data_IF_513221440190
#
_entry.id   IF_513221440190
#
_cell.length_a   1.000
_cell.length_b   1.000
_cell.length_c   1.000
_cell.angle_alpha   90.00
_cell.angle_beta   90.00
_cell.angle_gamma   90.00
#
_symmetry.space_group_name_H-M   'P 1'
#
loop_
_entity.id
_entity.type
_entity.pdbx_description
1 polymer ?
#
# COMPACT_ATOMS: atom_id res chain seq x y z
N UNK A 1 35.65 -18.03 13.55
CA UNK A 1 34.75 -17.69 14.02
C UNK A 1 32.91 -18.34 14.07
N UNK A 2 32.37 -17.75 15.20
CA UNK A 2 31.16 -19.06 15.06
C UNK A 2 30.47 -18.81 14.22
N UNK A 3 30.10 -19.81 13.17
CA UNK A 3 28.98 -20.15 12.05
C UNK A 3 27.50 -19.17 12.76
N UNK A 4 27.39 -18.03 11.99
CA UNK A 4 26.36 -16.97 12.56
C UNK A 4 25.00 -18.07 11.92
N UNK A 5 24.22 -18.67 12.16
CA UNK A 5 23.08 -19.30 11.86
C UNK A 5 22.19 -18.53 11.61
N UNK A 6 22.12 -18.30 10.42
CA UNK A 6 21.15 -16.95 9.77
C UNK A 6 19.78 -18.00 9.18
N UNK A 7 18.52 -17.49 9.58
CA UNK A 7 17.33 -18.10 8.98
C UNK A 7 16.96 -16.96 7.75
N UNK A 8 15.56 -17.94 7.58
CA UNK A 8 15.28 -17.11 6.39
C UNK A 8 14.61 -15.52 6.77
N UNK A 9 14.23 -15.72 7.62
CA UNK A 9 13.18 -14.21 8.66
C UNK A 9 14.47 -13.20 8.52
N UNK A 10 15.48 -13.49 8.87
CA UNK A 10 16.65 -12.56 9.58
C UNK A 10 17.22 -12.44 8.52
N UNK A 11 17.51 -12.92 7.00
CA UNK A 11 17.56 -12.19 5.96
C UNK A 11 17.09 -11.46 5.35
N UNK A 12 15.49 -11.47 5.63
CA UNK A 12 14.74 -10.78 4.61
C UNK A 12 14.68 -9.54 5.95
N UNK A 13 15.01 -9.29 7.31
CA UNK A 13 14.73 -8.17 7.69
C UNK A 13 16.48 -7.80 7.75
N UNK A 14 17.45 -8.30 7.36
CA UNK A 14 18.48 -7.54 7.01
C UNK A 14 18.64 -6.89 5.20
N UNK A 15 17.98 -7.54 4.55
CA UNK A 15 17.68 -7.29 3.33
C UNK A 15 16.50 -5.77 3.56
N UNK A 16 15.84 -5.90 3.85
CA UNK A 16 14.41 -4.71 4.44
C UNK A 16 15.55 -3.42 4.90
N UNK A 17 15.71 -3.89 5.70
CA UNK A 17 16.84 -3.00 6.63
C UNK A 17 18.32 -1.92 5.59
N UNK A 18 18.44 -2.81 4.47
CA UNK A 18 19.40 -2.31 3.51
C UNK A 18 18.41 -1.32 2.37
N UNK A 19 17.68 -1.96 2.69
CA UNK A 19 16.34 -1.89 1.39
C UNK A 19 15.80 -0.37 1.82
N UNK A 20 15.30 -0.70 3.07
CA UNK A 20 15.00 1.24 3.92
C UNK A 20 15.64 2.38 3.98
N UNK A 21 16.91 1.66 3.84
CA UNK A 21 18.14 3.27 4.00
C UNK A 21 18.72 3.77 2.80
N UNK A 22 18.91 2.65 1.25
CA UNK A 22 19.57 2.65 0.54
C UNK A 22 18.60 2.63 -0.97
N UNK A 23 17.39 2.41 -0.29
CA UNK A 23 16.34 2.20 -1.54
C UNK A 23 16.48 0.66 -2.24
N UNK A 24 15.24 -0.14 -2.61
CA UNK A 24 15.18 -1.28 -3.55
C UNK A 24 16.17 -1.21 -4.47
N UNK A 25 16.69 -0.52 -5.20
CA UNK A 25 17.33 -0.54 -6.41
C UNK A 25 18.90 -1.07 -5.83
N UNK A 26 19.13 -0.46 -4.77
CA UNK A 26 20.13 -0.74 -4.20
C UNK A 26 20.53 -2.16 -3.62
N UNK A 27 19.49 -3.14 -3.51
CA UNK A 27 19.67 -4.64 -2.85
C UNK A 27 20.03 -4.84 -3.79
N UNK A 28 20.96 -5.86 -2.96
CA UNK A 28 22.00 -7.17 -4.24
C UNK A 28 21.69 -8.04 -3.10
N UNK A 29 21.92 -9.57 -3.69
CA UNK A 29 22.47 -10.86 -3.27
C UNK A 29 23.83 -10.53 -2.00
N UNK A 30 24.93 -10.15 -2.82
CA UNK A 30 26.11 -9.67 -2.70
C UNK A 30 26.14 -8.84 -1.01
N UNK A 31 25.34 -7.77 -0.71
CA UNK A 31 25.57 -6.29 -0.10
C UNK A 31 24.41 -7.42 1.40
N UNK A 32 23.37 -8.32 1.00
CA UNK A 32 22.71 -8.74 2.27
C UNK A 32 23.73 -9.84 2.53
N UNK A 33 24.15 -10.67 1.75
CA UNK A 33 25.39 -11.62 2.43
C UNK A 33 26.80 -11.12 2.92
N UNK A 34 26.81 -9.79 2.80
CA UNK A 34 27.89 -9.26 3.56
C UNK A 34 27.41 -8.81 4.90
N UNK A 35 25.99 -8.29 4.98
CA UNK A 35 25.75 -7.58 6.38
C UNK A 35 25.11 -9.04 6.74
N UNK A 36 25.05 -10.08 7.01
CA UNK A 36 24.30 -11.17 7.97
C UNK A 36 25.81 -12.16 8.03
N UNK A 37 27.15 -11.42 7.26
CA UNK A 37 28.73 -12.39 7.52
C UNK A 37 28.20 -14.01 7.03
N UNK A 38 27.45 -14.16 5.83
CA UNK A 38 27.27 -15.32 4.97
C UNK A 38 28.58 -15.59 3.73
N UNK A 39 28.22 -16.70 3.76
CA UNK A 39 28.60 -16.90 1.57
C UNK A 39 27.83 -15.99 0.85
N UNK A 40 27.95 -15.77 -0.21
CA UNK A 40 26.73 -15.37 -1.28
C UNK A 40 25.87 -16.67 -1.56
N UNK A 41 26.56 -17.84 -2.02
CA UNK A 41 26.04 -19.13 -2.08
C UNK A 41 24.86 -19.48 -1.17
N UNK A 42 24.73 -18.91 0.20
CA UNK A 42 24.22 -19.35 1.34
C UNK A 42 22.84 -18.68 0.72
N UNK A 43 22.70 -17.72 0.87
CA UNK A 43 21.53 -16.55 0.10
C UNK A 43 20.54 -17.66 -1.18
N UNK A 44 21.18 -18.28 -2.21
CA UNK A 44 20.74 -18.62 -2.88
C UNK A 44 20.35 -19.96 -2.94
N UNK A 45 20.33 -20.72 -1.28
CA UNK A 45 19.82 -21.24 -0.89
C UNK A 45 18.36 -21.34 -0.31
N UNK A 46 17.90 -19.88 0.19
CA UNK A 46 16.93 -19.26 0.60
C UNK A 46 15.94 -18.77 -0.81
N UNK A 47 16.32 -17.47 -1.71
CA UNK A 47 16.20 -16.98 -2.64
C UNK A 47 16.95 -17.67 -4.04
N UNK A 48 16.48 -18.57 -4.56
CA UNK A 48 16.82 -18.62 -5.89
C UNK A 48 17.24 -17.53 -6.68
N UNK A 49 16.85 -16.73 -6.79
CA UNK A 49 16.67 -15.64 -7.49
C UNK A 49 16.99 -14.18 -6.55
N UNK A 50 17.84 -13.17 -7.44
CA UNK A 50 17.41 -11.53 -6.63
C UNK A 50 15.97 -11.11 -6.53
N UNK A 51 15.31 -11.33 -7.47
CA UNK A 51 13.85 -10.97 -7.83
C UNK A 51 13.13 -11.83 -6.47
N UNK A 52 13.16 -13.36 -5.90
CA UNK A 52 12.79 -13.76 -5.16
C UNK A 52 12.96 -12.98 -3.57
N UNK A 53 14.59 -12.71 -3.51
CA UNK A 53 14.76 -11.25 -2.37
C UNK A 53 14.28 -10.65 -1.85
N UNK A 54 13.73 -9.59 -3.28
CA UNK A 54 13.07 -8.33 -3.55
C UNK A 54 11.93 -8.18 -3.24
N UNK A 55 11.35 -9.72 -3.58
CA UNK A 55 9.61 -10.17 -3.52
C UNK A 55 9.42 -10.09 -2.31
N UNK A 56 10.19 -10.61 -1.38
CA UNK A 56 10.12 -11.19 0.36
C UNK A 56 10.59 -9.64 0.98
N UNK A 57 11.44 -9.04 0.31
CA UNK A 57 11.67 -7.66 1.43
C UNK A 57 10.22 -6.65 0.80
N UNK A 58 9.67 -6.61 -0.25
CA UNK A 58 8.35 -6.22 -0.30
C UNK A 58 7.50 -6.17 0.96
N UNK A 59 6.89 -8.00 0.30
CA UNK A 59 6.11 -8.62 1.05
C UNK A 59 6.05 -7.92 2.81
N UNK A 60 7.31 -7.89 3.85
CA UNK A 60 7.93 -7.50 4.52
C UNK A 60 7.49 -5.55 4.11
N UNK A 61 7.99 -5.15 3.54
CA UNK A 61 7.31 -3.60 4.06
C UNK A 61 6.10 -3.74 3.83
N UNK A 62 5.36 -4.69 3.28
CA UNK A 62 3.69 -3.83 3.58
C UNK A 62 2.81 -5.05 4.51
N UNK A 63 3.42 -5.69 5.16
CA UNK A 63 3.54 -6.47 6.43
C UNK A 63 3.46 -5.47 7.45
N UNK A 64 4.30 -4.93 7.39
CA UNK A 64 4.67 -3.50 8.73
C UNK A 64 4.21 -2.45 8.01
N UNK A 65 4.20 -2.28 6.93
CA UNK A 65 3.34 -0.68 6.91
C UNK A 65 2.26 -0.65 6.33
N UNK A 66 1.60 -1.61 6.10
CA UNK A 66 0.40 -1.18 5.57
C UNK A 66 -0.95 -2.89 6.59
N UNK A 67 -0.49 -3.02 7.64
CA UNK A 67 -0.97 -3.74 8.47
C UNK A 67 -2.53 -3.18 8.48
N UNK A 68 -3.30 -4.85 8.77
CA UNK A 68 -4.81 -4.66 9.51
C UNK A 68 -5.16 -2.79 9.79
N UNK A 69 -4.26 -2.21 10.75
CA UNK A 69 -4.87 -1.38 11.21
C UNK A 69 -5.09 0.00 10.23
N UNK A 70 -4.55 -0.19 9.23
CA UNK A 70 -4.56 1.01 8.23
C UNK A 70 -6.49 0.72 7.42
N UNK A 71 -6.80 -0.72 7.41
CA UNK A 71 -8.06 -1.57 6.83
C UNK A 71 -8.80 -1.53 7.80
N UNK A 72 -8.51 -0.88 9.05
CA UNK A 72 -9.82 -1.40 10.50
C UNK A 72 -10.60 -0.44 10.13
N UNK A 73 -12.14 -0.99 10.15
CA UNK A 73 -13.31 -0.42 9.68
C UNK A 73 -13.81 0.37 11.31
N UNK A 74 -13.73 1.77 11.21
CA UNK A 74 -14.35 2.09 12.40
C UNK A 74 -15.90 2.46 12.29
N UNK A 75 -16.02 2.45 13.33
CA UNK A 75 -18.29 2.33 13.02
C UNK A 75 -18.31 3.82 12.83
N UNK A 76 -19.19 4.35 11.89
CA UNK A 76 -19.54 5.89 11.77
C UNK A 76 -18.58 6.27 10.87
N UNK A 77 -17.48 5.92 10.63
CA UNK A 77 -16.16 6.49 9.33
C UNK A 77 -16.97 6.75 8.20
N UNK A 78 -16.74 7.77 7.67
CA UNK A 78 -17.24 8.47 6.22
C UNK A 78 -16.26 7.43 5.44
N UNK A 79 -16.70 6.96 3.99
CA UNK A 79 -15.55 6.39 3.32
C UNK A 79 -14.35 7.72 2.97
N UNK A 80 -14.47 9.09 2.69
CA UNK A 80 -13.75 9.76 2.49
C UNK A 80 -12.86 10.06 3.44
N UNK A 81 -13.71 10.21 5.05
CA UNK A 81 -12.84 10.06 6.04
C UNK A 81 -11.33 8.96 6.06
N UNK A 82 -12.15 7.98 5.93
CA UNK A 82 -10.75 6.60 5.38
C UNK A 82 -10.19 7.42 4.69
N UNK A 83 -9.91 6.80 3.14
CA UNK A 83 -9.25 7.71 2.15
C UNK A 83 -8.36 8.74 2.36
N UNK A 84 -8.54 9.76 3.40
CA UNK A 84 -8.03 10.53 3.89
C UNK A 84 -7.02 9.89 4.94
N UNK A 85 -7.09 9.12 5.86
CA UNK A 85 -6.23 8.78 7.00
C UNK A 85 -5.57 7.77 6.29
N UNK A 86 -6.07 6.90 5.77
CA UNK A 86 -5.14 5.65 4.98
C UNK A 86 -4.56 6.70 3.93
N UNK A 87 -4.62 7.84 3.34
CA UNK A 87 -3.44 8.39 2.63
C UNK A 87 -2.46 8.99 3.75
N UNK A 88 -2.71 9.93 4.43
CA UNK A 88 -2.15 10.36 5.88
C UNK A 88 -0.88 8.87 6.60
N UNK A 89 -1.40 7.77 6.53
CA UNK A 89 -0.56 6.72 7.43
C UNK A 89 0.48 6.38 5.93
N UNK A 90 -0.07 6.50 4.90
CA UNK A 90 0.58 6.04 3.85
C UNK A 90 2.07 6.81 3.53
N UNK A 91 1.78 8.17 3.89
CA UNK A 91 2.50 9.25 3.68
C UNK A 91 3.30 9.30 4.84
N UNK A 92 3.13 9.02 6.14
CA UNK A 92 3.60 8.69 7.54
C UNK A 92 5.00 7.51 7.14
N UNK A 93 4.40 6.13 6.74
CA UNK A 93 5.15 5.40 6.49
C UNK A 93 6.05 5.93 5.61
N UNK A 94 6.13 6.34 4.50
CA UNK A 94 6.62 7.19 3.08
C UNK A 94 7.79 7.90 4.06
N UNK A 95 7.61 8.93 4.97
CA UNK A 95 8.57 9.68 5.48
C UNK A 95 9.26 9.27 6.11
N UNK A 96 9.00 7.83 6.52
CA UNK A 96 10.05 7.47 7.95
C UNK A 96 11.04 6.61 7.00
N UNK A 97 10.87 6.27 5.51
CA UNK A 97 11.73 5.84 4.63
C UNK A 97 12.98 7.17 4.06
N UNK A 98 14.12 6.20 4.09
CA UNK A 98 15.21 7.87 3.68
C UNK A 98 14.99 7.56 1.97
N UNK A 99 14.38 6.80 1.38
CA UNK A 99 14.13 7.05 -0.40
C UNK A 99 13.33 6.48 -0.70
N UNK A 100 12.88 7.48 -1.65
CA UNK A 100 10.99 7.60 -2.35
C UNK A 100 11.01 6.07 -2.86
N UNK A 101 10.41 4.73 -1.97
CA UNK A 101 10.96 3.69 -2.36
C UNK A 101 9.43 3.40 -3.75
N UNK A 102 8.27 3.91 -3.41
CA UNK A 102 7.34 3.96 -5.04
C UNK A 102 8.42 4.24 -6.10
N UNK A 103 8.69 5.15 -6.16
CA UNK A 103 9.66 5.22 -7.30
C UNK A 103 10.47 4.41 -7.72
N UNK A 104 11.29 4.33 -6.75
CA UNK A 104 12.18 3.41 -6.90
C UNK A 104 11.43 1.71 -7.77
N UNK A 105 10.15 1.43 -6.99
CA UNK A 105 9.97 0.02 -7.50
C UNK A 105 8.97 0.00 -8.79
N UNK A 106 8.52 1.54 -9.02
CA UNK A 106 8.35 1.83 -11.02
C UNK A 106 9.54 1.40 -11.81
N UNK A 107 10.74 2.13 -11.14
CA UNK A 107 12.14 2.02 -12.08
C UNK A 107 12.88 0.31 -11.95
N UNK A 108 12.34 -0.62 -11.54
CA UNK A 108 12.44 -1.70 -11.33
C UNK A 108 12.91 -2.04 -12.60
N UNK A 109 13.95 -3.37 -12.81
CA UNK A 109 14.24 -4.00 -13.90
C UNK A 109 12.81 -4.84 -14.33
N UNK A 110 12.79 -4.85 -15.83
CA UNK A 110 11.54 -5.61 -16.17
C UNK A 110 11.78 -7.19 -15.96
N UNK A 111 12.74 -7.85 -15.70
CA UNK A 111 13.10 -9.66 -15.69
C UNK A 111 12.96 -9.44 -13.64
N UNK A 112 12.63 -8.70 -12.93
CA UNK A 112 11.92 -8.24 -11.39
C UNK A 112 10.70 -8.23 -11.76
N UNK A 113 10.18 -7.63 -12.60
CA UNK A 113 8.19 -7.39 -12.48
C UNK A 113 7.39 -8.85 -12.09
N UNK A 114 8.19 -10.05 -12.64
CA UNK A 114 6.87 -11.08 -13.01
C UNK A 114 7.15 -11.25 -11.50
N UNK A 115 8.21 -11.35 -10.52
CA UNK A 115 7.84 -11.58 -9.42
C UNK A 115 7.34 -10.46 -8.37
N UNK A 116 7.59 -9.58 -8.58
CA UNK A 116 7.19 -8.46 -7.87
C UNK A 116 5.67 -8.42 -7.91
N UNK A 117 5.71 -8.69 -9.45
CA UNK A 117 4.16 -8.34 -9.80
C UNK A 117 2.77 -9.43 -9.04
N UNK A 118 3.39 -10.64 -8.73
CA UNK A 118 3.46 -11.80 -7.64
C UNK A 118 2.71 -11.69 -6.32
N UNK A 119 3.65 -11.04 -6.23
CA UNK A 119 3.48 -10.29 -4.77
C UNK A 119 2.73 -9.12 -3.97
N UNK A 120 3.01 -8.22 -5.48
CA UNK A 120 2.10 -6.96 -5.64
C UNK A 120 0.57 -7.25 -5.32
N UNK A 121 0.31 -8.14 -6.49
CA UNK A 121 -1.01 -8.09 -7.04
C UNK A 121 -2.28 -8.46 -6.11
N UNK A 122 -1.91 -9.54 -4.88
CA UNK A 122 -2.72 -10.24 -3.92
C UNK A 122 -2.97 -9.01 -2.95
N UNK A 123 -2.02 -8.37 -2.71
CA UNK A 123 -1.50 -7.21 -1.73
C UNK A 123 -2.22 -6.82 -1.63
N UNK A 124 -2.23 -5.51 -3.45
CA UNK A 124 -3.12 -4.59 -3.84
C UNK A 124 -4.86 -5.28 -3.89
N UNK A 125 -5.29 -6.47 -4.13
CA UNK A 125 -6.49 -7.22 -3.89
C UNK A 125 -6.96 -6.99 -2.62
N UNK A 126 -5.87 -7.08 -1.43
CA UNK A 126 -6.57 -7.09 -0.13
C UNK A 126 -6.88 -5.48 0.61
N UNK A 127 -6.19 -4.65 0.04
CA UNK A 127 -6.13 -3.45 0.14
C UNK A 127 -7.66 -2.80 -0.54
N UNK A 128 -8.12 -3.30 -1.85
CA UNK A 128 -9.04 -3.26 -2.52
C UNK A 128 -10.37 -3.66 -1.85
N UNK A 129 -9.94 -4.91 -1.22
CA UNK A 129 -11.04 -5.27 -0.51
C UNK A 129 -11.50 -4.63 0.62
N UNK A 130 -10.21 -4.28 1.56
CA UNK A 130 -10.54 -3.09 2.81
C UNK A 130 -11.29 -1.62 2.55
N UNK A 131 -10.67 -1.33 1.60
CA UNK A 131 -11.90 -0.06 0.74
C UNK A 131 -12.74 -0.62 0.89
N UNK A 132 -13.45 -1.53 0.25
CA UNK A 132 -14.68 -1.65 -0.12
C UNK A 132 -15.49 -2.44 0.88
N UNK A 133 -14.91 -3.00 1.97
CA UNK A 133 -15.83 -2.99 3.28
C UNK A 133 -15.91 -1.64 3.98
N UNK A 134 -14.62 -0.60 3.98
CA UNK A 134 -15.41 0.47 4.87
C UNK A 134 -16.24 1.27 3.59
N UNK A 135 -16.49 1.43 2.01
CA UNK A 135 -17.38 2.04 1.67
C UNK A 135 -19.05 1.20 1.68
N UNK A 136 -18.82 -0.03 2.02
CA UNK A 136 -19.99 -0.74 2.42
C UNK A 136 -20.48 -0.41 3.95
N UNK A 137 -19.62 -0.06 4.74
CA UNK A 137 -20.29 0.23 6.11
C UNK A 137 -20.32 1.27 6.19
N UNK A 138 -20.24 2.34 5.06
CA UNK A 138 -20.48 3.71 5.27
C UNK A 138 -22.05 4.07 5.01
N UNK A 139 -22.94 3.91 6.03
CA UNK A 139 -24.16 4.38 5.72
C UNK A 139 -24.90 5.45 5.50
N UNK A 140 -23.90 6.60 5.12
CA UNK A 140 -23.79 7.43 4.86
C UNK A 140 -24.07 8.03 3.28
N UNK A 141 -23.39 6.58 2.68
CA UNK A 141 -23.49 6.51 1.29
C UNK A 141 -24.70 5.90 0.55
N UNK A 142 -24.90 7.07 -0.35
CA UNK A 142 -26.00 6.84 -1.43
C UNK A 142 -25.82 5.54 -2.42
N UNK A 143 -26.51 4.46 -1.91
CA UNK A 143 -26.08 3.22 -2.68
C UNK A 143 -26.53 2.85 -4.07
N UNK A 144 -27.81 4.13 -4.38
CA UNK A 144 -28.03 3.86 -5.59
C UNK A 144 -27.35 4.44 -6.56
N UNK A 145 -26.65 5.11 -6.35
CA UNK A 145 -25.03 5.41 -6.70
C UNK A 145 -23.93 5.03 -7.05
N UNK A 146 -23.85 3.59 -6.24
CA UNK A 146 -22.60 2.84 -6.55
C UNK A 146 -22.76 1.86 -7.92
N UNK A 147 -22.98 2.04 -8.86
CA UNK A 147 -23.50 1.05 -10.62
C UNK A 147 -22.59 1.45 -11.28
N UNK A 148 -22.07 0.40 -12.15
CA UNK A 148 -21.35 0.32 -13.39
C UNK A 148 -19.71 0.82 -12.99
N UNK A 149 -19.16 1.94 -13.44
CA UNK A 149 -18.18 2.33 -13.35
C UNK A 149 -17.88 2.78 -11.84
N UNK A 150 -18.86 3.31 -10.71
CA UNK A 150 -18.99 3.66 -9.57
C UNK A 150 -19.26 2.11 -8.73
N UNK A 151 -19.66 1.29 -9.24
CA UNK A 151 -19.41 -0.17 -8.23
C UNK A 151 -18.33 -0.12 -7.58
N UNK A 152 -18.29 -1.14 -5.95
CA UNK A 152 -17.35 -0.85 -5.12
C UNK A 152 -16.25 -1.59 -5.55
N UNK A 153 -15.98 -2.39 -6.66
CA UNK A 153 -14.63 -2.56 -6.70
C UNK A 153 -14.12 -1.92 -8.14
N UNK A 154 -14.42 -1.42 -9.00
CA UNK A 154 -13.97 -0.65 -10.01
C UNK A 154 -13.80 0.81 -9.13
N UNK A 155 -14.44 1.51 -8.13
CA UNK A 155 -14.62 2.31 -7.35
C UNK A 155 -13.15 2.38 -6.50
N UNK A 156 -13.00 1.56 -5.77
CA UNK A 156 -12.16 0.84 -4.71
C UNK A 156 -10.43 1.02 -5.25
N UNK A 157 -10.63 0.29 -6.72
CA UNK A 157 -9.62 0.30 -7.28
C UNK A 157 -8.89 1.23 -8.14
N UNK A 158 -9.46 1.99 -8.42
CA UNK A 158 -9.64 3.53 -8.85
C UNK A 158 -8.67 4.62 -8.10
N UNK A 159 -9.43 4.56 -6.74
CA UNK A 159 -9.14 5.08 -5.40
C UNK A 159 -7.81 4.88 -5.03
N UNK A 160 -7.19 3.72 -4.56
CA UNK A 160 -6.31 3.04 -4.76
C UNK A 160 -4.84 3.57 -5.42
N UNK A 161 -5.47 3.73 -6.47
CA UNK A 161 -4.59 4.03 -7.93
C UNK A 161 -4.02 5.32 -7.44
N UNK A 162 -5.10 6.04 -7.74
CA UNK A 162 -5.22 7.42 -7.45
C UNK A 162 -4.39 7.81 -6.13
N UNK A 163 -4.42 7.17 -4.91
CA UNK A 163 -3.40 7.50 -4.17
C UNK A 163 -2.15 7.32 -3.64
N UNK A 164 -1.68 6.34 -4.83
CA UNK A 164 -0.26 5.97 -4.79
C UNK A 164 0.17 6.47 -6.15
N UNK A 165 -0.37 7.00 -7.04
CA UNK A 165 -0.22 7.93 -7.45
C UNK A 165 0.08 9.42 -6.86
N UNK A 166 -0.85 10.29 -5.97
CA UNK A 166 -0.69 11.42 -5.00
C UNK A 166 1.07 10.97 -4.52
N UNK A 167 0.76 9.71 -3.65
CA UNK A 167 2.26 9.82 -3.25
C UNK A 167 3.40 9.83 -3.85
N UNK A 168 4.05 9.09 -4.93
CA UNK A 168 4.53 9.03 -5.76
C UNK A 168 4.88 10.57 -6.18
N UNK A 169 3.83 11.16 -6.49
CA UNK A 169 3.83 12.52 -7.12
C UNK A 169 4.40 13.94 -5.82
N UNK A 170 3.89 13.44 -4.46
CA UNK A 170 4.35 14.35 -3.60
C UNK A 170 3.07 15.56 -3.16
N UNK A 171 2.06 15.16 -4.28
CA UNK A 171 1.04 15.78 -3.94
C UNK A 171 0.15 15.41 -3.23
N UNK A 172 -0.89 16.22 -3.01
CA UNK A 172 -2.54 15.62 -2.05
C UNK A 172 -3.36 15.03 -2.80
N UNK A 173 -4.62 14.60 -2.22
CA UNK A 173 -5.78 13.78 -2.77
C UNK A 173 -7.03 14.78 -2.66
N UNK A 174 -7.19 15.81 -1.86
CA UNK A 174 -8.48 16.81 -1.67
C UNK A 174 -9.09 16.63 -2.93
N UNK A 175 -8.85 17.29 -4.31
CA UNK A 175 -9.34 17.07 -5.05
C UNK A 175 -10.13 15.51 -5.23
N UNK A 176 -9.63 14.16 -5.25
CA UNK A 176 -10.08 12.83 -4.94
C UNK A 176 -11.15 13.00 -4.27
N UNK A 177 -10.92 13.42 -2.69
CA UNK A 177 -11.54 13.45 -2.20
C UNK A 177 -13.05 14.30 -1.90
N UNK A 178 -13.01 15.46 -2.46
CA UNK A 178 -14.36 16.31 -2.78
C UNK A 178 -14.93 15.65 -4.14
N UNK A 179 -14.15 15.02 -4.74
CA UNK A 179 -15.03 14.11 -6.35
C UNK A 179 -15.84 12.90 -5.74
N UNK A 180 -15.08 12.36 -4.62
CA UNK A 180 -15.58 11.36 -3.92
C UNK A 180 -17.05 11.83 -2.67
N UNK A 181 -16.63 12.85 -2.11
CA UNK A 181 -17.90 13.21 -0.97
C UNK A 181 -19.02 14.05 -2.33
N UNK A 182 -18.98 14.38 -3.05
CA UNK A 182 -20.09 14.82 -3.86
C UNK A 182 -21.07 13.91 -5.01
N UNK A 183 -19.96 12.71 -5.14
CA UNK A 183 -20.16 11.76 -6.35
C UNK A 183 -21.22 10.55 -5.12
N UNK A 184 -20.74 10.68 -3.76
CA UNK A 184 -21.07 9.08 -2.98
C UNK A 184 -22.24 9.32 -1.83
N UNK A 185 -22.30 11.05 -1.53
CA UNK A 185 -22.98 11.45 -0.49
C UNK A 185 -24.03 12.18 -1.49
N UNK A 186 -25.74 12.25 -0.78
CA UNK A 186 -26.79 13.51 -0.96
C UNK A 186 -26.07 14.63 -0.37
N UNK A 187 -26.01 15.51 -1.32
CA UNK A 187 -26.03 16.91 -1.28
C UNK A 187 -26.97 17.04 0.34
N UNK A 188 -26.08 17.55 1.39
CA UNK A 188 -27.21 18.07 2.61
C UNK A 188 -28.21 19.25 1.50
N UNK A 189 -29.15 19.21 1.57
CA UNK A 189 -30.31 19.28 1.25
C UNK A 189 -30.54 20.59 2.69
N UNK A 190 -30.69 21.57 2.86
CA UNK A 190 -31.16 22.33 3.85
C UNK A 190 -32.49 21.46 3.77
N UNK A 191 -32.82 20.64 5.28
CA UNK A 191 -34.31 20.71 5.47
C UNK A 191 -34.99 21.81 5.86
N UNK A 192 -34.88 22.98 4.90
CA UNK A 192 -36.09 24.07 5.36
C UNK A 192 -37.43 23.29 4.58
N UNK A 193 -38.08 22.24 5.59
CA UNK A 193 -39.80 22.31 5.91
C UNK A 193 -40.04 23.98 6.82
N UNK A 194 -40.01 24.69 6.13
CA UNK A 194 -41.04 25.83 6.61
C UNK A 194 -42.28 25.81 6.17
N UNK A 195 -43.42 25.10 7.14
CA UNK A 195 -44.66 25.01 6.18
C UNK A 195 -45.07 26.81 6.54
N UNK A 196 -45.30 27.16 5.48
CA UNK A 196 -46.08 28.27 5.09
C UNK A 196 -47.07 28.41 4.80
N UNK A 197 -48.44 28.62 6.33
CA UNK A 197 -49.91 28.77 6.72
C UNK A 197 -50.61 28.32 4.99
#
# INVERSE_FOLDING_TARGET
>A
MPKQVIDREGLVSQAYAIASRDGISALSVRKVASACGIAVGSVYGYFPTKADLTAAVLTRFFEENLSEELCVVRPGERFTSYVRRFREALSSARAEMSVDWFTEMRRLPSAEHAALDAVRAPMLAHIERGLARVLDADEAVDSSRLVGPMSPEPLCRYVLRALFSSLAEGSDCETLITLLDAALYAPEFATDKEPVR
#
